data_IF_686287533051
#
_entry.id   IF_686287533051
#
_cell.length_a   1.000
_cell.length_b   1.000
_cell.length_c   1.000
_cell.angle_alpha   90.00
_cell.angle_beta   90.00
_cell.angle_gamma   90.00
#
_symmetry.space_group_name_H-M   'P 1'
#
loop_
_entity.id
_entity.type
_entity.pdbx_description
1 polymer ?
#
# COMPACT_ATOMS: atom_id res chain seq x y z
N UNK A 1 -2.11 10.82 -16.62
CA UNK A 1 -1.78 9.22 -17.04
C UNK A 1 -3.18 9.13 -17.29
N UNK A 2 -3.69 7.59 -18.28
CA UNK A 2 -4.65 7.70 -17.90
C UNK A 2 -5.01 6.05 -17.64
N UNK A 3 -5.99 5.62 -17.11
CA UNK A 3 -5.71 4.34 -16.85
C UNK A 3 -5.81 3.32 -17.29
N UNK A 4 -6.03 3.10 -18.69
CA UNK A 4 -5.30 2.42 -19.52
C UNK A 4 -3.73 2.16 -19.53
N UNK A 5 -3.30 3.48 -19.48
CA UNK A 5 -1.28 3.55 -18.79
C UNK A 5 -1.07 2.33 -18.28
N UNK A 6 -1.76 2.30 -17.21
CA UNK A 6 -1.31 1.33 -15.81
C UNK A 6 -1.93 -0.45 -15.95
N UNK A 7 -1.06 -1.31 -15.42
CA UNK A 7 -1.59 -2.44 -15.60
C UNK A 7 -0.83 -3.17 -14.13
N UNK A 8 0.27 -3.67 -14.07
CA UNK A 8 0.63 -4.76 -13.34
C UNK A 8 1.91 -4.07 -12.02
N UNK A 9 2.38 -4.26 -11.26
CA UNK A 9 3.47 -3.88 -10.65
C UNK A 9 4.91 -3.95 -11.00
N UNK A 10 4.64 -4.93 -11.99
CA UNK A 10 5.89 -5.38 -12.81
C UNK A 10 6.02 -4.10 -13.50
N UNK A 11 5.04 -4.03 -14.61
CA UNK A 11 5.28 -2.84 -15.81
C UNK A 11 5.99 -1.21 -15.24
N UNK A 12 5.55 -1.12 -13.91
CA UNK A 12 6.23 0.09 -13.59
C UNK A 12 7.54 0.23 -13.68
N UNK A 13 8.07 -1.10 -13.84
CA UNK A 13 9.98 -1.17 -14.39
C UNK A 13 9.85 -0.70 -16.10
N UNK A 14 8.90 -0.45 -17.01
CA UNK A 14 8.92 -0.03 -17.73
C UNK A 14 9.91 1.12 -18.06
N UNK A 15 10.39 1.67 -19.08
CA UNK A 15 11.29 2.94 -19.34
C UNK A 15 9.96 4.26 -19.65
N UNK A 16 8.75 3.63 -19.90
CA UNK A 16 7.59 4.63 -20.27
C UNK A 16 7.69 5.69 -18.62
N UNK A 17 7.94 5.40 -17.78
CA UNK A 17 7.69 5.36 -16.42
C UNK A 17 8.67 6.35 -15.80
N UNK A 18 10.32 6.28 -16.73
CA UNK A 18 11.02 7.17 -16.57
C UNK A 18 11.15 8.58 -15.95
N UNK A 19 11.51 8.85 -14.82
CA UNK A 19 11.53 9.98 -14.28
C UNK A 19 9.65 10.21 -13.76
N UNK A 20 9.13 9.71 -13.47
CA UNK A 20 7.54 9.59 -13.63
C UNK A 20 7.28 8.95 -11.79
N UNK A 21 7.72 8.08 -11.37
CA UNK A 21 7.46 7.49 -10.45
C UNK A 21 7.50 8.38 -9.00
N UNK A 22 6.90 8.30 -7.86
CA UNK A 22 6.99 8.71 -6.45
C UNK A 22 6.90 7.41 -5.71
N UNK A 23 7.68 7.50 -4.64
CA UNK A 23 7.66 6.31 -3.66
C UNK A 23 8.78 6.87 -2.50
N UNK A 24 8.20 6.22 -1.12
CA UNK A 24 8.84 6.01 -0.33
C UNK A 24 10.19 5.77 0.01
N UNK A 25 10.83 6.24 1.14
CA UNK A 25 12.12 5.45 1.55
C UNK A 25 12.22 3.80 1.81
N UNK A 26 13.18 3.14 1.30
CA UNK A 26 13.33 1.54 1.95
C UNK A 26 12.79 0.96 3.24
N UNK A 27 13.18 1.84 3.78
CA UNK A 27 13.15 1.65 5.46
C UNK A 27 11.74 1.64 6.02
N UNK A 28 10.54 2.04 5.12
CA UNK A 28 9.18 2.30 5.44
C UNK A 28 8.62 0.94 5.38
N UNK A 29 7.87 0.18 6.09
CA UNK A 29 7.53 -1.10 6.67
C UNK A 29 6.59 -1.52 5.37
N UNK A 30 5.66 -0.29 4.66
CA UNK A 30 5.37 -0.69 3.17
C UNK A 30 5.58 -1.31 2.20
N UNK A 31 6.65 -0.60 2.25
CA UNK A 31 7.66 -0.96 0.61
C UNK A 31 7.92 -2.33 0.92
N UNK A 32 8.64 -2.38 2.48
CA UNK A 32 9.26 -3.41 2.50
C UNK A 32 8.53 -4.73 2.78
N UNK A 33 7.37 -4.58 3.09
CA UNK A 33 5.68 -5.67 2.82
C UNK A 33 5.66 -5.93 1.08
N UNK A 34 5.37 -4.56 0.30
CA UNK A 34 5.27 -4.90 -0.92
C UNK A 34 6.37 -5.52 -1.42
N UNK A 35 7.63 -5.47 -1.35
CA UNK A 35 9.06 -5.97 -1.99
C UNK A 35 9.01 -7.27 -1.24
N UNK A 36 8.90 -7.90 0.32
CA UNK A 36 8.73 -9.36 -0.09
C UNK A 36 7.33 -9.99 -0.75
N UNK A 37 6.16 -9.46 -0.48
CA UNK A 37 5.16 -9.94 -1.75
C UNK A 37 5.88 -10.25 -3.42
N UNK A 38 6.74 -9.15 -3.38
CA UNK A 38 7.14 -9.52 -4.75
C UNK A 38 8.39 -10.90 -4.89
N UNK A 39 9.14 -10.63 -4.07
CA UNK A 39 10.32 -11.85 -3.01
C UNK A 39 9.17 -13.36 -3.82
N UNK A 40 8.30 -13.34 -3.15
CA UNK A 40 7.60 -14.36 -2.70
C UNK A 40 6.48 -15.07 -3.98
N UNK A 41 6.04 -13.83 -4.82
CA UNK A 41 5.50 -14.48 -5.92
C UNK A 41 6.57 -14.73 -7.36
N UNK A 42 7.71 -13.84 -7.54
CA UNK A 42 8.83 -14.12 -8.99
C UNK A 42 9.95 -14.20 -8.11
N UNK A 43 10.00 -14.41 -6.67
CA UNK A 43 11.66 -14.88 -6.18
C UNK A 43 12.83 -13.41 -6.40
N UNK A 44 14.19 -13.79 -5.76
CA UNK A 44 14.72 -13.25 -5.73
C UNK A 44 15.16 -12.12 -7.03
N UNK A 45 15.72 -12.59 -8.00
CA UNK A 45 16.22 -12.29 -9.10
C UNK A 45 15.59 -11.29 -9.80
N UNK A 46 14.03 -12.38 -9.99
CA UNK A 46 13.23 -11.27 -10.79
C UNK A 46 12.96 -9.87 -10.43
N UNK A 47 12.82 -10.05 -8.61
CA UNK A 47 12.55 -8.60 -7.71
C UNK A 47 13.56 -7.45 -7.77
N UNK A 48 14.81 -8.36 -7.63
CA UNK A 48 16.29 -7.35 -7.86
C UNK A 48 16.22 -6.83 -8.89
N UNK A 49 15.64 -7.38 -9.97
CA UNK A 49 15.91 -6.69 -11.69
C UNK A 49 14.83 -5.54 -11.64
N UNK A 50 13.46 -5.98 -10.79
CA UNK A 50 12.47 -5.14 -10.96
C UNK A 50 12.98 -3.87 -10.16
N UNK A 51 13.71 -4.47 -9.20
CA UNK A 51 14.16 -3.15 -8.49
C UNK A 51 14.96 -1.89 -8.71
N UNK A 52 15.88 -2.28 -9.64
CA UNK A 52 16.48 -1.77 -10.39
C UNK A 52 16.13 -0.78 -11.61
N UNK A 53 14.90 -1.58 -11.84
CA UNK A 53 13.97 -0.68 -13.14
C UNK A 53 13.60 0.24 -12.71
N UNK A 54 12.87 0.11 -11.35
CA UNK A 54 11.64 1.08 -10.80
C UNK A 54 12.49 2.11 -10.36
N UNK A 55 13.89 2.09 -9.13
CA UNK A 55 14.92 3.05 -9.04
C UNK A 55 15.17 4.19 -9.84
N UNK A 56 15.27 3.38 -11.58
CA UNK A 56 15.65 3.90 -12.63
C UNK A 56 14.30 4.95 -13.23
N UNK A 57 13.56 4.90 -12.36
CA UNK A 57 12.23 5.45 -12.99
C UNK A 57 11.65 6.46 -12.08
N UNK A 58 12.66 6.62 -10.53
CA UNK A 58 12.06 7.47 -9.67
C UNK A 58 12.21 8.83 -10.53
N UNK A 59 11.24 9.85 -10.36
CA UNK A 59 10.75 11.15 -10.63
C UNK A 59 11.77 11.91 -9.32
N UNK A 60 12.37 11.65 -8.58
CA UNK A 60 12.88 12.17 -7.28
C UNK A 60 13.43 11.02 -6.20
N UNK A 61 14.57 11.44 -5.16
CA UNK A 61 14.83 10.66 -4.62
C UNK A 61 13.88 10.16 -3.28
N UNK A 62 14.03 9.07 -2.79
CA UNK A 62 12.80 9.15 -2.19
C UNK A 62 12.61 9.74 -0.92
N UNK A 63 11.35 10.42 -0.86
CA UNK A 63 11.14 11.15 0.91
C UNK A 63 9.98 11.14 1.30
N UNK A 64 9.84 11.43 2.28
CA UNK A 64 8.48 12.05 2.84
C UNK A 64 7.57 10.69 3.02
N UNK A 65 6.02 10.92 3.27
CA UNK A 65 5.16 9.77 3.24
C UNK A 65 4.21 9.93 2.51
N UNK A 66 3.22 8.63 2.66
CA UNK A 66 2.28 8.38 1.28
C UNK A 66 1.78 9.86 1.28
N UNK A 67 1.16 10.71 2.06
CA UNK A 67 0.33 12.00 1.96
C UNK A 67 1.54 12.92 0.95
N UNK A 68 2.57 12.99 1.16
CA UNK A 68 3.81 13.56 0.56
C UNK A 68 3.58 13.07 -0.88
N UNK A 69 3.96 11.97 -1.15
CA UNK A 69 3.85 11.56 -2.28
C UNK A 69 2.70 12.19 -3.47
N UNK A 70 1.21 11.76 -2.49
CA UNK A 70 0.23 12.47 -3.40
C UNK A 70 0.36 13.66 -3.21
N UNK A 71 0.94 14.72 -2.07
CA UNK A 71 0.86 16.40 -2.54
C UNK A 71 1.92 16.30 -3.59
N UNK A 72 2.95 15.34 -3.91
CA UNK A 72 4.13 15.83 -4.81
C UNK A 72 3.81 15.31 -6.40
N UNK A 73 2.54 14.49 -6.69
CA UNK A 73 1.42 14.27 -8.34
C UNK A 73 0.70 15.56 -8.31
N UNK A 74 0.38 16.14 -7.19
CA UNK A 74 -0.93 17.23 -7.25
C UNK A 74 -0.06 18.62 -7.93
N UNK A 75 1.39 18.86 -7.45
CA UNK A 75 2.66 19.74 -7.65
C UNK A 75 3.51 18.92 -8.80
N UNK A 76 2.62 18.28 -9.69
CA UNK A 76 3.11 18.16 -10.95
C UNK A 76 4.83 17.73 -10.98
N UNK A 77 5.37 16.50 -9.82
CA UNK A 77 6.82 16.19 -9.91
C UNK A 77 6.94 14.79 -10.16
N UNK A 78 5.28 13.98 -10.46
CA UNK A 78 5.53 12.68 -11.20
C UNK A 78 4.27 12.59 -11.40
N UNK A 79 4.06 11.04 -11.46
CA UNK A 79 2.80 11.41 -12.15
C UNK A 79 2.14 9.42 -11.72
N UNK A 80 3.30 8.97 -10.72
CA UNK A 80 2.55 7.99 -10.46
C UNK A 80 2.80 7.67 -8.73
N UNK A 81 2.45 6.88 -7.82
CA UNK A 81 2.80 7.05 -6.81
C UNK A 81 2.77 5.75 -6.36
N UNK A 82 3.56 5.15 -5.34
CA UNK A 82 3.06 3.80 -4.69
C UNK A 82 2.60 4.09 -2.82
N UNK A 83 1.12 3.79 -3.16
CA UNK A 83 1.17 4.08 -1.54
C UNK A 83 -0.07 3.13 -1.10
N UNK A 84 -0.54 3.70 0.49
CA UNK A 84 -1.55 2.95 1.13
C UNK A 84 -2.66 3.74 0.34
N UNK A 85 -3.56 2.80 -0.26
CA UNK A 85 -4.80 3.67 -0.50
C UNK A 85 -6.02 4.32 0.75
N UNK A 86 -5.52 3.86 1.82
CA UNK A 86 -6.09 4.57 3.15
C UNK A 86 -6.04 6.16 3.29
N UNK A 87 -4.82 6.36 2.95
CA UNK A 87 -4.27 8.02 2.90
C UNK A 87 -4.68 8.64 2.03
N UNK A 88 -5.61 8.05 0.91
CA UNK A 88 -6.28 8.93 0.22
C UNK A 88 -7.51 9.60 0.86
N UNK A 89 -8.43 8.41 1.55
CA UNK A 89 -8.96 8.50 2.02
C UNK A 89 -8.82 9.75 3.61
N UNK A 90 -7.87 9.28 3.81
CA UNK A 90 -7.78 10.79 5.12
C UNK A 90 -7.40 12.43 4.46
N UNK A 91 -6.97 11.81 3.56
CA UNK A 91 -6.84 13.69 2.60
C UNK A 91 -7.89 13.86 1.90
N UNK A 92 -8.94 13.29 1.55
CA UNK A 92 -10.11 13.94 1.21
C UNK A 92 -10.71 14.64 2.12
N UNK A 93 -10.79 13.64 3.48
CA UNK A 93 -11.36 13.94 4.62
C UNK A 93 -10.65 15.11 5.29
N UNK A 94 -9.72 15.33 5.40
CA UNK A 94 -8.95 16.49 5.62
C UNK A 94 -9.72 17.93 5.78
N UNK A 95 -9.29 18.71 7.46
CA UNK A 95 -9.52 20.14 7.58
C UNK A 95 -8.77 21.19 6.89
N UNK A 96 -7.99 20.59 6.12
CA UNK A 96 -6.98 20.99 4.80
C UNK A 96 -7.53 21.15 3.52
N UNK A 97 -7.72 22.41 3.17
CA UNK A 97 -7.89 22.31 1.73
C UNK A 97 -6.78 22.06 0.98
N UNK A 98 -5.88 22.97 1.21
CA UNK A 98 -4.86 21.82 0.10
C UNK A 98 -4.52 20.36 0.35
N UNK A 99 -5.23 19.80 1.57
CA UNK A 99 -4.51 18.58 1.20
C UNK A 99 -6.22 17.45 0.57
N UNK A 100 -7.29 18.29 1.22
CA UNK A 100 -8.50 17.56 -0.42
C UNK A 100 -8.19 18.24 -1.21
N UNK A 101 -7.69 18.91 -1.91
CA UNK A 101 -6.88 19.26 -3.58
C UNK A 101 -6.54 18.20 -4.16
N UNK A 102 -5.19 18.25 -2.89
CA UNK A 102 -4.02 17.04 -3.46
C UNK A 102 -5.09 15.61 -3.70
N UNK A 103 -5.75 15.17 -2.81
CA UNK A 103 -6.33 13.96 -2.67
C UNK A 103 -7.50 14.10 -3.39
N UNK A 104 -8.37 15.13 -4.37
CA UNK A 104 -9.30 15.16 -5.29
C UNK A 104 -8.42 15.41 -7.16
N UNK A 105 -6.87 15.75 -6.76
CA UNK A 105 -6.25 15.61 -8.16
C UNK A 105 -5.96 14.07 -8.66
N UNK A 106 -6.00 13.00 -7.85
CA UNK A 106 -5.63 11.75 -8.05
C UNK A 106 -6.52 10.68 -8.07
N UNK A 107 -6.35 9.72 -8.63
CA UNK A 107 -7.32 8.23 -8.96
C UNK A 107 -6.58 6.91 -8.41
N UNK A 108 -7.38 6.36 -7.72
CA UNK A 108 -6.65 5.46 -6.96
C UNK A 108 -6.68 4.30 -7.94
N UNK A 109 -5.84 3.76 -7.92
CA UNK A 109 -5.50 2.63 -8.95
C UNK A 109 -4.84 0.83 -8.39
N UNK A 110 -5.76 0.07 -8.52
CA UNK A 110 -5.37 -1.60 -7.65
C UNK A 110 -4.53 -2.36 -9.15
N UNK A 111 -3.39 -2.18 -8.71
CA UNK A 111 -2.43 -3.16 -10.06
C UNK A 111 -3.03 -4.82 -10.23
N UNK A 112 -2.37 -5.32 -11.24
CA UNK A 112 -2.62 -6.35 -11.26
C UNK A 112 -4.19 -7.45 -11.33
N UNK A 113 -4.86 -6.79 -11.86
CA UNK A 113 -6.37 -6.97 -11.63
C UNK A 113 -6.71 -8.11 -13.05
N UNK A 114 -5.95 -7.93 -14.43
CA UNK A 114 -6.26 -8.54 -15.32
C UNK A 114 -6.30 -10.19 -15.02
N UNK A 115 -7.07 -10.80 -16.31
CA UNK A 115 -7.27 -12.48 -16.17
C UNK A 115 -5.71 -13.06 -15.87
N UNK A 116 -5.59 -13.64 -15.21
CA UNK A 116 -4.37 -14.42 -14.95
C UNK A 116 -3.20 -13.88 -13.36
N UNK A 117 -3.42 -12.85 -13.49
CA UNK A 117 -2.85 -11.83 -12.63
C UNK A 117 -3.39 -12.65 -10.98
N UNK A 118 -1.92 -12.12 -10.22
CA UNK A 118 -2.10 -12.60 -8.76
C UNK A 118 -3.70 -11.52 -8.02
N UNK A 119 -3.28 -9.95 -8.10
CA UNK A 119 -3.78 -9.13 -7.57
C UNK A 119 -3.33 -8.51 -7.00
N UNK A 120 -3.63 -7.00 -6.28
CA UNK A 120 -2.71 -6.49 -5.31
C UNK A 120 -2.61 -6.86 -4.00
N UNK A 121 -1.27 -6.42 -3.98
CA UNK A 121 -0.50 -6.33 -2.35
C UNK A 121 -1.63 -5.66 -1.46
N UNK A 122 -1.71 -6.53 -0.41
CA UNK A 122 -2.52 -6.03 0.63
C UNK A 122 -1.58 -5.63 2.00
N UNK A 123 -1.62 -4.41 2.74
CA UNK A 123 -1.29 -4.52 4.26
C UNK A 123 -2.25 -4.92 5.02
N UNK A 124 -2.22 -5.54 6.20
CA UNK A 124 -3.24 -5.46 7.29
C UNK A 124 -2.70 -5.20 8.84
N UNK A 125 -3.65 -4.27 9.16
CA UNK A 125 -3.49 -3.82 10.84
C UNK A 125 -3.96 -4.90 11.34
N UNK A 126 -2.77 -4.99 12.37
CA UNK A 126 -3.28 -6.14 13.50
C UNK A 126 -2.90 -5.54 14.99
N UNK A 127 -3.88 -6.71 15.65
CA UNK A 127 -3.36 -6.10 17.41
C UNK A 127 -3.24 -7.97 17.93
N UNK A 128 -1.87 -7.87 18.95
CA UNK A 128 -1.45 -8.78 19.29
C UNK A 128 -1.57 -8.58 20.60
N UNK A 129 -1.74 -9.76 21.72
CA UNK A 129 -1.62 -9.93 23.32
C UNK A 129 0.13 -10.11 23.79
N UNK A 130 0.30 -9.05 24.30
CA UNK A 130 1.97 -9.49 24.68
C UNK A 130 1.59 -10.04 25.59
N UNK A 131 2.77 -11.23 25.46
CA UNK A 131 3.04 -12.08 26.65
C UNK A 131 3.17 -11.97 27.65
N UNK A 132 3.32 -10.75 28.57
CA UNK A 132 3.13 -10.22 30.17
C UNK A 132 2.08 -9.35 29.92
N UNK A 133 1.51 -9.47 29.29
CA UNK A 133 0.21 -8.40 29.83
C UNK A 133 -0.76 -8.66 30.74
N UNK A 134 -1.07 -7.28 32.11
CA UNK A 134 -0.64 -7.47 33.04
C UNK A 134 -2.31 -7.83 33.62
N UNK A 135 -3.32 -7.57 32.42
CA UNK A 135 -4.69 -7.43 32.25
C UNK A 135 -5.12 -8.54 30.96
N UNK A 136 -4.78 -9.58 31.27
CA UNK A 136 -4.72 -10.21 30.13
C UNK A 136 -6.12 -10.59 29.41
N UNK A 137 -7.29 -10.75 30.59
CA UNK A 137 -8.47 -11.37 30.77
C UNK A 137 -9.21 -10.24 29.45
N UNK A 138 -8.80 -8.91 29.99
CA UNK A 138 -9.32 -7.17 29.41
C UNK A 138 -9.27 -7.32 28.23
N UNK A 139 -7.28 -7.88 28.29
CA UNK A 139 -7.11 -7.40 26.52
C UNK A 139 -7.61 -8.52 25.40
N UNK A 140 -8.17 -9.85 26.06
CA UNK A 140 -8.52 -10.67 24.84
C UNK A 140 -10.28 -10.24 24.74
N UNK A 141 -10.76 -9.49 25.96
CA UNK A 141 -12.09 -9.10 25.40
C UNK A 141 -12.02 -7.51 24.50
N UNK A 142 -10.93 -7.18 24.21
CA UNK A 142 -10.52 -6.20 23.48
C UNK A 142 -10.45 -6.38 22.15
N UNK A 143 -9.59 -7.55 22.01
CA UNK A 143 -9.50 -8.42 21.01
C UNK A 143 -10.73 -8.98 19.78
N UNK A 144 -11.40 -9.58 20.60
CA UNK A 144 -12.86 -10.30 20.78
C UNK A 144 -13.80 -8.73 19.84
N UNK A 145 -13.94 -7.74 20.54
CA UNK A 145 -14.60 -6.50 20.59
C UNK A 145 -14.28 -5.41 18.83
N UNK A 146 -13.00 -6.06 19.02
CA UNK A 146 -12.39 -5.39 17.44
C UNK A 146 -12.46 -6.10 16.08
N UNK A 147 -13.00 -7.44 16.49
CA UNK A 147 -13.15 -8.34 15.35
C UNK A 147 -15.33 -8.34 15.44
N UNK A 148 -15.65 -7.68 16.17
CA UNK A 148 -17.09 -7.50 15.76
C UNK A 148 -17.96 -6.90 14.63
N UNK A 149 -18.80 -7.09 14.55
CA UNK A 149 -19.28 -5.81 13.48
C UNK A 149 -19.02 -4.68 13.48
N UNK A 150 -19.67 -4.06 14.87
CA UNK A 150 -19.54 -2.68 15.44
C UNK A 150 -18.31 -1.94 15.28
N UNK A 151 -17.39 -2.79 15.87
CA UNK A 151 -16.17 -2.08 15.81
C UNK A 151 -15.31 -1.93 14.34
N UNK A 152 -15.51 -2.97 13.26
CA UNK A 152 -14.88 -2.93 12.35
C UNK A 152 -16.10 -1.84 11.25
N UNK A 153 -17.26 -1.69 12.03
CA UNK A 153 -17.82 -0.56 11.26
C UNK A 153 -17.60 1.01 11.81
N UNK A 154 -16.59 0.99 12.83
CA UNK A 154 -16.82 2.24 13.52
C UNK A 154 -14.52 1.86 12.78
N UNK A 155 -13.82 1.21 12.10
CA UNK A 155 -12.69 0.90 11.46
C UNK A 155 -13.09 1.55 10.04
N UNK A 156 -13.63 1.05 9.34
CA UNK A 156 -13.95 1.73 7.87
C UNK A 156 -13.93 3.51 7.94
N UNK A 157 -15.46 3.38 8.74
CA UNK A 157 -15.34 4.82 8.46
C UNK A 157 -14.64 5.53 8.82
N UNK A 158 -13.42 5.45 9.86
CA UNK A 158 -12.71 6.42 10.30
C UNK A 158 -11.04 6.29 9.99
N UNK A 159 -10.75 4.95 9.64
CA UNK A 159 -9.31 5.13 8.75
C UNK A 159 -9.36 4.61 7.56
N UNK A 160 -10.96 4.48 6.67
CA UNK A 160 -10.66 4.73 5.19
C UNK A 160 -9.67 2.97 4.85
N UNK A 161 -9.55 2.35 5.81
CA UNK A 161 -9.32 0.63 5.47
C UNK A 161 -10.35 -0.36 5.06
N UNK A 162 -10.38 -1.57 4.51
CA UNK A 162 -11.27 -2.25 4.37
C UNK A 162 -11.53 -3.40 5.39
N UNK A 163 -12.60 -3.61 5.39
CA UNK A 163 -12.85 -4.47 6.59
C UNK A 163 -12.51 -5.92 6.78
N UNK A 164 -11.83 -6.39 7.54
CA UNK A 164 -11.44 -8.02 7.51
C UNK A 164 -12.58 -8.68 7.73
N UNK A 165 -14.25 -8.34 7.78
CA UNK A 165 -15.13 -9.28 7.95
C UNK A 165 -15.71 -8.76 5.99
N UNK A 166 -16.48 -9.76 5.77
CA UNK A 166 -17.00 -9.56 4.62
C UNK A 166 -18.34 -9.01 4.11
N UNK A 167 -18.86 -8.90 5.50
CA UNK A 167 -20.52 -8.30 5.56
C UNK A 167 -20.20 -6.51 5.92
N UNK A 168 -19.27 -6.02 6.21
CA UNK A 168 -18.90 -4.42 6.68
C UNK A 168 -18.80 -3.76 5.12
N UNK A 169 -19.23 -3.21 4.92
CA UNK A 169 -19.11 -2.43 3.95
C UNK A 169 -18.35 -1.71 3.87
N UNK A 170 -17.29 -1.25 2.60
CA UNK A 170 -16.39 -0.03 3.01
C UNK A 170 -17.32 1.24 2.96
N UNK A 171 -16.09 2.55 3.68
CA UNK A 171 -16.85 3.78 4.06
C UNK A 171 -16.86 4.49 2.30
N UNK A 172 -17.81 5.43 1.74
CA UNK A 172 -18.32 5.76 1.07
C UNK A 172 -17.63 6.23 -0.18
N UNK A 173 -16.22 6.90 0.13
CA UNK A 173 -14.76 7.61 -0.15
C UNK A 173 -14.18 6.24 -0.96
N UNK A 174 -14.32 5.09 0.19
CA UNK A 174 -13.25 3.79 -0.63
C UNK A 174 -14.45 3.28 -1.37
N UNK A 175 -16.00 3.02 -1.25
CA UNK A 175 -16.50 2.46 -2.46
C UNK A 175 -16.12 2.98 -3.61
N UNK A 176 -16.01 4.52 -4.15
CA UNK A 176 -15.49 4.91 -5.76
C UNK A 176 -14.32 4.63 -5.83
N UNK A 177 -13.51 3.80 -5.18
CA UNK A 177 -11.92 2.74 -5.80
C UNK A 177 -12.83 1.91 -6.10
N UNK A 178 -14.28 1.60 -6.03
CA UNK A 178 -14.11 0.36 -6.59
C UNK A 178 -14.08 -0.86 -6.00
N UNK A 179 -14.10 -2.12 -6.98
CA UNK A 179 -13.61 -3.47 -5.84
C UNK A 179 -12.29 -3.81 -6.46
N UNK A 180 -11.58 -4.73 -6.18
CA UNK A 180 -10.15 -4.88 -6.52
C UNK A 180 -10.00 -7.24 -5.80
N UNK A 181 -9.37 -7.20 -6.61
CA UNK A 181 -8.69 -8.75 -6.71
C UNK A 181 -7.49 -8.31 -5.69
N UNK A 182 -7.70 -9.39 -4.53
CA UNK A 182 -6.00 -9.27 -4.10
C UNK A 182 -5.52 -10.30 -4.18
N UNK A 183 -3.94 -10.01 -3.37
CA UNK A 183 -3.11 -11.36 -3.94
C UNK A 183 -3.53 -12.17 -2.62
N UNK A 184 -4.07 -13.28 -3.22
CA UNK A 184 -3.68 -14.86 -2.25
C UNK A 184 -2.91 -14.94 -0.98
N UNK A 185 -1.35 -14.26 -1.47
CA UNK A 185 -0.54 -14.89 -0.75
C UNK A 185 -0.42 -14.60 0.90
N UNK A 186 -0.13 -15.82 1.29
CA UNK A 186 -0.08 -16.02 2.73
C UNK A 186 0.69 -14.62 3.10
N UNK A 187 0.01 -14.00 4.26
CA UNK A 187 1.13 -12.86 4.80
C UNK A 187 1.70 -13.24 5.65
N UNK A 188 1.99 -14.37 6.19
CA UNK A 188 3.38 -15.01 6.91
C UNK A 188 4.87 -14.62 6.19
N UNK A 189 4.75 -14.82 5.27
CA UNK A 189 5.58 -15.09 3.71
C UNK A 189 5.87 -13.65 3.63
N UNK A 190 5.36 -11.98 4.13
CA UNK A 190 5.87 -10.80 4.03
C UNK A 190 7.07 -10.68 5.58
N UNK A 191 6.59 -11.86 6.43
CA UNK A 191 7.74 -11.32 7.57
C UNK A 191 8.89 -12.33 7.14
N UNK A 192 8.36 -13.57 6.72
CA UNK A 192 9.43 -14.30 5.96
C UNK A 192 10.88 -13.95 5.21
N UNK A 193 10.19 -13.04 4.18
CA UNK A 193 10.69 -12.09 2.94
C UNK A 193 11.79 -11.42 3.31
N UNK A 194 11.21 -10.21 4.92
CA UNK A 194 11.54 -9.01 5.12
C UNK A 194 13.02 -8.78 4.31
N UNK A 195 13.95 -10.07 5.35
CA UNK A 195 15.05 -9.60 4.85
C UNK A 195 15.85 -9.55 3.34
N UNK A 196 15.23 -10.25 2.51
CA UNK A 196 15.26 -10.14 1.48
C UNK A 196 15.18 -9.90 0.81
N UNK A 197 14.05 -8.83 1.10
CA UNK A 197 13.44 -7.30 0.44
C UNK A 197 14.12 -6.52 0.66
N UNK A 198 14.75 -6.17 2.23
CA UNK A 198 15.94 -5.50 2.63
C UNK A 198 17.32 -4.99 1.33
N UNK A 199 17.76 -6.46 1.88
CA UNK A 199 18.85 -7.01 0.82
C UNK A 199 19.15 -6.43 -0.60
N UNK A 200 17.47 -6.77 -0.83
CA UNK A 200 17.41 -6.27 -2.72
C UNK A 200 17.20 -4.91 -2.57
N UNK A 201 16.68 -3.94 -2.04
CA UNK A 201 16.20 -2.59 -1.78
C UNK A 201 17.94 -2.12 -2.17
N UNK A 202 18.79 -2.32 -0.84
CA UNK A 202 20.23 -1.99 -0.58
C UNK A 202 20.83 -2.62 -2.25
N UNK A 203 20.86 -3.23 -2.55
CA UNK A 203 21.63 -3.61 -3.61
C UNK A 203 20.80 -3.02 -5.55
N UNK A 204 19.73 -2.68 -5.18
CA UNK A 204 18.76 -2.13 -6.26
C UNK A 204 19.26 -0.40 -5.81
N UNK A 205 19.18 0.18 -4.91
CA UNK A 205 19.56 1.33 -4.87
C UNK A 205 18.87 2.08 -4.40
N UNK A 206 17.46 1.49 -3.78
CA UNK A 206 16.38 2.31 -3.62
C UNK A 206 16.62 2.71 -1.84
N UNK A 207 16.64 3.75 -1.44
CA UNK A 207 17.12 4.09 -0.67
C UNK A 207 16.02 4.21 0.46
#
# INVERSE_FOLDING_TARGET
VEESDLSTYEDLANEKWKGRLLVRSSSNSYNQALLSSLVANLGEEATQNWTEAVVSNFARDPKGNDRDQVKAIAAGQGDVAIVNSYYIGLLLSSENEEEVNAGKSISVFFPNQGDGQRGSHINVSGVALAKNAPNKSNALKLIEYLTSDEAQEIYVNNTYEYSVKPNIEPNDIVKEWGTFKKDPLDLNMLGSKRNDAIRIFDAGGWK
#
